data_IF_723283356987
#
_entry.id   IF_723283356987
#
_cell.length_a   1.000
_cell.length_b   1.000
_cell.length_c   1.000
_cell.angle_alpha   90.00
_cell.angle_beta   90.00
_cell.angle_gamma   90.00
#
_symmetry.space_group_name_H-M   'P 1'
#
loop_
_entity.id
_entity.type
_entity.pdbx_description
1 polymer ?
#
# COMPACT_ATOMS: atom_id res chain seq x y z
N UNK A 1 7.46 12.68 -28.56
CA UNK A 1 7.33 11.52 -27.72
C UNK A 1 5.88 12.40 -26.87
N UNK A 2 4.89 11.08 -26.93
CA UNK A 2 3.36 11.74 -26.23
C UNK A 2 4.05 11.08 -25.14
N UNK A 3 2.73 12.62 -23.98
CA UNK A 3 3.02 12.02 -22.36
C UNK A 3 2.52 10.82 -22.39
N UNK A 4 2.72 9.66 -21.33
CA UNK A 4 2.19 8.38 -21.06
C UNK A 4 0.82 8.84 -20.46
N UNK A 5 -0.26 7.70 -20.94
CA UNK A 5 -1.26 7.97 -20.30
C UNK A 5 -1.41 7.50 -18.61
N UNK A 6 -2.26 7.67 -17.73
CA UNK A 6 -2.19 7.09 -15.96
C UNK A 6 -1.66 5.69 -16.09
N UNK A 7 -2.90 5.05 -17.08
CA UNK A 7 -2.61 3.54 -17.10
C UNK A 7 -1.53 3.26 -17.25
N UNK A 8 -0.36 3.94 -18.77
CA UNK A 8 0.89 3.31 -18.30
C UNK A 8 1.44 3.91 -17.37
N UNK A 9 1.35 4.78 -16.68
CA UNK A 9 2.45 5.06 -15.68
C UNK A 9 2.25 4.10 -14.73
N UNK A 10 1.11 4.21 -13.86
CA UNK A 10 0.38 3.19 -13.08
C UNK A 10 0.93 1.68 -12.93
N UNK A 11 1.26 1.34 -14.35
CA UNK A 11 1.41 0.46 -14.69
C UNK A 11 2.63 0.13 -14.45
N UNK A 12 3.92 0.74 -15.30
CA UNK A 12 5.31 1.10 -14.92
C UNK A 12 5.40 0.89 -13.41
N UNK A 13 4.57 1.63 -12.38
CA UNK A 13 4.74 1.79 -10.68
C UNK A 13 4.23 0.44 -10.26
N UNK A 14 3.35 -0.78 -10.63
CA UNK A 14 3.00 -1.51 -9.78
C UNK A 14 4.54 -2.73 -10.56
N UNK A 15 5.37 -2.88 -11.86
CA UNK A 15 6.26 -3.17 -12.22
C UNK A 15 7.10 -3.08 -11.35
N UNK A 16 7.81 -2.02 -11.43
CA UNK A 16 8.48 -1.17 -10.31
C UNK A 16 9.15 -2.28 -8.87
N UNK A 17 7.44 -1.92 -8.40
CA UNK A 17 7.30 -2.38 -7.14
C UNK A 17 7.76 -3.86 -6.37
N UNK A 18 6.93 -4.82 -7.76
CA UNK A 18 7.18 -6.04 -8.02
C UNK A 18 8.55 -6.10 -7.92
N UNK A 19 9.32 -5.97 -8.51
CA UNK A 19 10.95 -6.06 -8.86
C UNK A 19 11.63 -5.16 -6.93
N UNK A 20 10.95 -4.61 -6.95
CA UNK A 20 11.74 -3.94 -5.63
C UNK A 20 11.67 -4.50 -4.33
N UNK A 21 9.99 -5.49 -4.17
CA UNK A 21 9.68 -6.06 -3.70
C UNK A 21 10.72 -7.50 -3.34
N UNK A 22 10.63 -8.00 -4.75
CA UNK A 22 11.43 -9.15 -4.89
C UNK A 22 12.92 -9.17 -4.76
N UNK A 23 13.42 -8.02 -5.02
CA UNK A 23 14.97 -8.01 -4.89
C UNK A 23 15.30 -7.39 -3.18
N UNK A 24 14.81 -7.08 -2.13
CA UNK A 24 14.32 -6.80 -1.08
C UNK A 24 14.52 -8.18 -0.49
N UNK A 25 13.48 -9.08 -0.34
CA UNK A 25 13.45 -10.12 -0.62
C UNK A 25 14.43 -11.33 -0.65
N UNK A 26 14.70 -11.36 -2.54
CA UNK A 26 15.90 -12.57 -1.95
C UNK A 26 17.37 -11.96 -1.92
N UNK A 27 17.01 -10.73 -1.44
CA UNK A 27 18.89 -10.31 -1.05
C UNK A 27 18.63 -10.71 0.82
N UNK A 28 17.74 -11.08 1.33
CA UNK A 28 17.45 -11.52 2.58
C UNK A 28 18.33 -13.19 3.06
N UNK A 29 18.59 -13.06 4.04
CA UNK A 29 19.88 -14.39 4.41
C UNK A 29 18.92 -15.21 4.48
N UNK A 30 19.14 -16.60 4.13
CA UNK A 30 18.27 -18.06 3.04
C UNK A 30 17.61 -18.09 4.83
N UNK A 31 18.15 -18.23 5.81
CA UNK A 31 17.21 -18.41 7.24
C UNK A 31 15.95 -17.38 7.50
N UNK A 32 16.40 -16.23 7.05
CA UNK A 32 15.19 -15.37 7.44
C UNK A 32 13.98 -15.38 6.03
N UNK A 33 14.32 -15.98 4.97
CA UNK A 33 13.64 -16.11 3.96
C UNK A 33 12.68 -17.13 4.13
N UNK A 34 12.94 -18.33 5.14
CA UNK A 34 12.15 -19.18 5.55
C UNK A 34 11.26 -19.33 7.47
N UNK A 35 11.93 -17.57 8.07
CA UNK A 35 11.31 -17.94 8.94
C UNK A 35 9.80 -17.31 9.52
N UNK A 36 9.70 -17.78 10.41
CA UNK A 36 7.98 -18.15 10.82
C UNK A 36 8.05 -16.36 11.77
N UNK A 37 7.19 -15.77 11.79
CA UNK A 37 6.50 -14.84 12.10
C UNK A 37 5.71 -15.29 13.48
N UNK A 38 5.25 -14.20 14.21
CA UNK A 38 3.89 -14.58 15.11
C UNK A 38 2.76 -13.40 14.90
N UNK A 39 1.93 -13.54 14.89
CA UNK A 39 0.36 -12.37 14.53
C UNK A 39 0.57 -10.94 14.75
N UNK A 40 1.71 -10.71 15.71
CA UNK A 40 2.06 -9.36 16.01
C UNK A 40 3.69 -8.68 15.47
N UNK A 41 4.16 -9.79 15.42
CA UNK A 41 5.51 -9.86 14.65
C UNK A 41 5.94 -10.45 13.47
N UNK A 42 5.62 -10.05 12.02
CA UNK A 42 5.45 -10.78 11.11
C UNK A 42 6.63 -10.97 10.90
N UNK A 43 7.04 -12.41 10.32
CA UNK A 43 8.25 -12.74 9.77
C UNK A 43 8.13 -12.04 7.84
N UNK A 44 9.42 -11.64 7.80
CA UNK A 44 9.34 -11.15 5.81
C UNK A 44 8.56 -11.88 4.98
N UNK A 45 8.15 -13.64 5.46
CA UNK A 45 7.69 -14.04 4.51
C UNK A 45 6.36 -13.99 4.46
N UNK A 46 5.30 -13.42 6.06
CA UNK A 46 4.36 -13.47 6.46
C UNK A 46 3.84 -12.02 5.83
N UNK A 47 4.94 -10.99 5.62
CA UNK A 47 4.45 -10.22 4.59
C UNK A 47 3.85 -9.86 3.47
N UNK A 48 5.20 -11.07 2.34
CA UNK A 48 5.03 -11.54 1.06
C UNK A 48 3.57 -11.95 0.81
N UNK A 49 3.03 -12.95 1.88
CA UNK A 49 1.78 -13.03 1.82
C UNK A 49 0.60 -12.51 2.33
N UNK A 50 0.66 -11.52 2.62
CA UNK A 50 -0.20 -10.59 2.79
C UNK A 50 -0.38 -9.69 2.15
N UNK A 51 0.85 -9.00 1.29
CA UNK A 51 0.69 -8.66 -0.13
C UNK A 51 0.49 -9.03 -0.77
N UNK A 52 0.35 -10.47 -1.06
CA UNK A 52 -0.16 -11.52 -2.03
C UNK A 52 -1.91 -11.95 -2.48
N UNK A 53 -2.13 -11.65 -0.87
CA UNK A 53 -3.43 -11.86 -0.83
C UNK A 53 -4.18 -10.52 -1.18
N UNK A 54 -3.58 -9.14 -0.86
CA UNK A 54 -4.52 -8.24 -1.00
C UNK A 54 -4.57 -7.56 -2.31
N UNK A 55 -3.25 -8.23 -3.15
CA UNK A 55 -3.51 -7.74 -4.64
C UNK A 55 -4.57 -8.88 -5.35
N UNK A 56 -4.13 -10.29 -4.79
CA UNK A 56 -5.04 -11.07 -5.27
C UNK A 56 -6.97 -10.40 -5.00
N UNK A 57 -7.05 -9.79 -3.67
CA UNK A 57 -8.74 -9.19 -3.98
C UNK A 57 -8.77 -8.23 -4.94
N UNK A 58 -7.46 -7.32 -5.12
CA UNK A 58 -7.70 -6.21 -5.91
C UNK A 58 -7.78 -6.45 -7.28
N UNK A 59 -6.87 -8.04 -8.19
CA UNK A 59 -7.37 -8.58 -9.32
C UNK A 59 -8.91 -9.30 -9.40
N UNK A 60 -8.93 -9.63 -8.12
CA UNK A 60 -10.22 -10.22 -8.34
C UNK A 60 -11.62 -8.70 -8.53
N UNK A 61 -11.74 -7.62 -8.20
CA UNK A 61 -12.45 -6.56 -8.23
C UNK A 61 -12.10 -6.33 -9.78
N UNK A 62 -10.74 -6.45 -10.36
CA UNK A 62 -10.51 -6.14 -12.03
C UNK A 62 -11.35 -7.14 -12.52
N UNK A 63 -10.94 -8.49 -12.82
CA UNK A 63 -11.27 -9.40 -13.38
C UNK A 63 -13.19 -9.38 -12.89
N UNK A 64 -13.13 -8.88 -11.97
CA UNK A 64 -15.01 -8.62 -11.84
C UNK A 64 -15.44 -7.71 -12.94
N UNK A 65 -15.46 -6.39 -12.89
CA UNK A 65 -15.03 -5.16 -13.53
C UNK A 65 -15.00 -5.43 -15.70
N UNK A 66 -14.32 -6.59 -15.59
CA UNK A 66 -14.21 -7.26 -16.77
C UNK A 66 -15.14 -8.38 -17.13
N UNK A 67 -15.98 -8.54 -16.75
CA UNK A 67 -17.66 -9.12 -16.30
C UNK A 67 -16.70 -10.65 -15.96
N UNK A 68 -16.15 -11.03 -15.02
CA UNK A 68 -15.98 -12.23 -14.61
C UNK A 68 -17.03 -12.15 -12.90
N UNK A 69 -16.88 -13.18 -12.24
CA UNK A 69 -17.90 -13.73 -10.71
C UNK A 69 -17.34 -12.21 -10.06
N UNK A 70 -18.30 -11.54 -9.12
CA UNK A 70 -17.93 -10.96 -8.25
C UNK A 70 -16.93 -11.64 -6.58
N UNK A 71 -16.48 -10.78 -6.50
CA UNK A 71 -14.95 -11.02 -5.55
C UNK A 71 -15.45 -11.83 -4.51
N UNK A 72 -15.27 -12.46 -3.77
CA UNK A 72 -15.50 -13.04 -2.30
C UNK A 72 -15.75 -12.11 -1.87
N UNK A 73 -16.53 -12.20 -0.67
CA UNK A 73 -16.90 -11.20 0.54
C UNK A 73 -16.21 -11.41 1.71
N UNK A 74 -15.42 -10.63 2.30
CA UNK A 74 -13.93 -10.86 3.56
C UNK A 74 -14.70 -10.52 4.64
N UNK A 75 -14.39 -10.69 5.53
CA UNK A 75 -14.64 -10.66 6.75
C UNK A 75 -15.17 -9.05 6.93
N UNK A 76 -16.00 -8.84 8.21
CA UNK A 76 -16.39 -7.21 8.52
C UNK A 76 -15.19 -6.39 9.02
N UNK A 77 -14.37 -6.51 9.72
CA UNK A 77 -12.67 -6.41 10.21
C UNK A 77 -11.87 -7.24 9.61
N UNK A 78 -11.34 -6.16 8.40
CA UNK A 78 -9.87 -6.26 8.02
C UNK A 78 -8.59 -7.46 8.59
N UNK A 79 -9.24 -6.64 10.10
CA UNK A 79 -7.87 -7.34 10.84
C UNK A 79 -8.31 -8.88 11.12
N UNK A 80 -9.15 -9.62 11.38
CA UNK A 80 -9.62 -11.35 11.03
C UNK A 80 -9.35 -11.36 9.80
N UNK A 81 -9.49 -11.35 8.90
CA UNK A 81 -8.67 -11.17 7.03
C UNK A 81 -7.63 -11.66 7.22
N UNK A 82 -6.67 -10.59 7.81
CA UNK A 82 -4.84 -10.82 7.91
C UNK A 82 -4.97 -11.62 9.03
N UNK A 83 -5.48 -11.80 9.75
CA UNK A 83 -4.64 -13.02 10.80
C UNK A 83 -5.27 -14.73 10.30
N UNK A 84 -6.32 -14.19 9.58
CA UNK A 84 -6.58 -15.80 8.96
C UNK A 84 -5.86 -16.05 7.72
N UNK A 85 -5.03 -15.18 7.01
CA UNK A 85 -4.43 -15.18 5.76
C UNK A 85 -2.84 -15.71 6.29
N UNK A 86 -2.48 -14.65 7.60
CA UNK A 86 -1.41 -15.57 8.38
C UNK A 86 -1.33 -16.96 8.60
N UNK A 87 -2.52 -16.99 9.35
CA UNK A 87 -2.45 -18.61 9.82
C UNK A 87 -2.56 -19.66 8.85
N UNK A 88 -3.30 -19.53 7.50
CA UNK A 88 -3.20 -20.52 6.17
C UNK A 88 -1.78 -19.94 5.64
N UNK A 89 -1.03 -19.41 5.57
CA UNK A 89 0.20 -19.67 5.11
C UNK A 89 1.49 -19.69 5.80
N UNK A 90 1.25 -19.55 7.40
CA UNK A 90 2.50 -19.86 8.70
C UNK A 90 3.45 -21.24 8.02
N UNK A 91 3.38 -21.84 7.37
CA UNK A 91 3.79 -22.98 7.33
C UNK A 91 4.27 -23.16 6.34
N UNK A 92 3.98 -22.38 4.92
CA UNK A 92 4.04 -22.41 3.67
C UNK A 92 5.59 -21.83 3.35
N UNK A 93 5.98 -22.97 2.28
CA UNK A 93 7.35 -22.32 2.02
C UNK A 93 7.49 -21.51 1.19
N UNK A 94 8.73 -20.79 1.30
CA UNK A 94 8.40 -18.99 0.94
C UNK A 94 8.19 -19.28 -0.83
N UNK A 95 8.90 -20.17 -1.37
CA UNK A 95 9.04 -20.27 -2.95
C UNK A 95 7.27 -20.81 -3.55
N UNK A 96 6.67 -21.48 -2.37
CA UNK A 96 5.48 -21.09 -2.90
C UNK A 96 4.55 -19.98 -2.87
N UNK A 97 5.05 -19.42 -2.06
CA UNK A 97 4.06 -17.69 -1.73
C UNK A 97 4.88 -16.63 -2.71
N UNK A 98 6.19 -16.61 -3.27
CA UNK A 98 6.65 -15.68 -3.90
C UNK A 98 5.92 -16.23 -5.59
N UNK A 99 5.75 -17.68 -5.55
CA UNK A 99 4.84 -18.21 -7.09
C UNK A 99 3.73 -17.41 -6.87
N UNK A 100 2.66 -17.34 -6.07
CA UNK A 100 1.58 -16.96 -5.99
C UNK A 100 1.42 -15.67 -5.99
N UNK A 101 2.55 -14.95 -5.43
CA UNK A 101 2.51 -13.41 -5.45
C UNK A 101 3.02 -13.43 -7.04
N UNK A 102 3.46 -13.77 -8.03
CA UNK A 102 4.26 -13.74 -8.95
C UNK A 102 3.15 -13.51 -10.14
N UNK A 103 2.20 -14.63 -9.82
CA UNK A 103 0.70 -15.21 -10.61
C UNK A 103 0.18 -13.99 -10.27
N UNK A 104 0.22 -13.81 -9.14
CA UNK A 104 -1.13 -12.34 -8.99
C UNK A 104 -0.54 -11.48 -9.55
N UNK A 105 0.70 -10.63 -9.63
CA UNK A 105 1.07 -9.58 -10.15
C UNK A 105 0.52 -9.24 -11.53
N UNK A 106 1.20 -10.59 -12.57
CA UNK A 106 1.23 -10.80 -14.17
C UNK A 106 0.23 -10.96 -14.29
N UNK A 107 -1.17 -11.29 -13.69
CA UNK A 107 -2.39 -11.08 -13.96
C UNK A 107 -2.97 -9.92 -13.59
N UNK A 108 -2.63 -9.49 -12.48
CA UNK A 108 -2.99 -7.92 -12.28
C UNK A 108 -2.81 -6.79 -13.64
N UNK A 109 -1.63 -7.07 -13.89
CA UNK A 109 -0.65 -6.07 -15.28
C UNK A 109 -2.01 -6.43 -16.38
N UNK A 110 -2.21 -7.82 -16.48
CA UNK A 110 -2.58 -8.19 -17.79
C UNK A 110 -4.04 -7.46 -17.70
N UNK A 111 -4.84 -7.73 -16.01
CA UNK A 111 -6.28 -7.03 -16.18
C UNK A 111 -6.37 -5.91 -16.44
N UNK A 112 -5.26 -4.80 -15.79
CA UNK A 112 -5.06 -3.48 -15.94
C UNK A 112 -4.93 -2.83 -17.47
N UNK A 113 -3.93 -3.78 -18.03
CA UNK A 113 -4.03 -3.42 -19.77
C UNK A 113 -5.28 -3.75 -20.37
N UNK A 114 -6.07 -4.57 -19.59
CA UNK A 114 -7.16 -4.58 -20.42
C UNK A 114 -8.46 -3.59 -20.09
N UNK A 115 -8.45 -2.84 -19.16
CA UNK A 115 -9.30 -1.78 -18.57
C UNK A 115 -9.05 -0.34 -19.60
N UNK A 116 -10.41 0.19 -20.33
CA UNK A 116 -9.93 1.67 -20.98
C UNK A 116 -10.13 2.89 -19.75
N UNK A 117 -8.71 3.65 -20.55
CA UNK A 117 -8.63 4.40 -19.73
C UNK A 117 -9.43 5.50 -18.88
N UNK A 118 -10.60 5.33 -19.29
CA UNK A 118 -12.26 6.11 -18.71
C UNK A 118 -12.11 5.44 -17.65
N UNK A 119 -12.29 4.34 -17.38
CA UNK A 119 -12.54 2.99 -15.90
C UNK A 119 -11.66 3.61 -14.37
N UNK A 120 -10.70 4.02 -15.08
CA UNK A 120 -9.94 4.76 -14.00
C UNK A 120 -9.77 5.60 -13.32
N UNK A 121 -10.50 6.54 -14.20
CA UNK A 121 -11.13 7.66 -13.77
C UNK A 121 -12.45 7.64 -13.13
N UNK A 122 -13.61 6.86 -13.11
CA UNK A 122 -14.50 6.89 -12.63
C UNK A 122 -14.89 6.82 -11.13
N UNK A 123 -15.56 7.63 -10.75
CA UNK A 123 -15.52 7.88 -9.57
C UNK A 123 -17.08 7.33 -8.93
N UNK A 124 -17.96 7.05 -9.78
CA UNK A 124 -19.23 6.80 -9.47
C UNK A 124 -19.90 5.36 -9.81
N UNK A 125 -19.25 4.80 -10.64
CA UNK A 125 -19.30 3.14 -10.75
C UNK A 125 -19.39 2.30 -9.64
N UNK A 126 -18.03 2.40 -8.57
CA UNK A 126 -17.56 1.84 -7.84
C UNK A 126 -17.83 2.41 -6.66
N UNK A 127 -18.91 1.85 -5.78
CA UNK A 127 -19.33 2.84 -4.82
C UNK A 127 -18.12 2.39 -3.69
N UNK A 128 -17.67 1.27 -3.67
CA UNK A 128 -16.43 0.89 -2.93
C UNK A 128 -15.24 1.89 -2.79
N UNK A 129 -14.89 2.23 -3.93
CA UNK A 129 -13.72 3.79 -3.91
C UNK A 129 -14.51 4.90 -2.93
N UNK A 130 -15.85 4.63 -2.89
CA UNK A 130 -15.92 6.03 -1.78
C UNK A 130 -15.72 7.28 -2.49
N UNK A 131 -15.84 7.32 -3.64
CA UNK A 131 -16.30 8.59 -4.92
C UNK A 131 -14.98 9.01 -4.85
N UNK A 132 -13.47 8.05 -4.54
CA UNK A 132 -12.42 8.34 -5.48
C UNK A 132 -12.06 7.79 -6.54
N UNK A 133 -11.38 8.12 -7.76
CA UNK A 133 -11.36 7.50 -8.57
C UNK A 133 -10.55 6.41 -8.55
N UNK A 134 -10.79 5.02 -9.38
CA UNK A 134 -10.67 3.56 -9.31
C UNK A 134 -8.97 3.45 -9.46
N UNK A 135 -8.11 4.43 -9.93
CA UNK A 135 -6.80 4.20 -10.67
C UNK A 135 -6.12 4.94 -8.48
N UNK A 136 -6.88 5.44 -7.81
CA UNK A 136 -6.37 5.47 -6.18
C UNK A 136 -5.90 3.96 -5.82
N UNK A 137 -7.31 3.76 -5.53
CA UNK A 137 -6.88 2.01 -5.15
C UNK A 137 -6.56 1.26 -5.77
N UNK A 138 -5.88 1.57 -7.08
CA UNK A 138 -4.11 0.33 -8.17
C UNK A 138 -3.54 1.21 -7.58
N UNK A 139 -2.86 2.36 -6.93
CA UNK A 139 -2.00 2.60 -6.68
C UNK A 139 -1.59 2.27 -4.98
N UNK A 140 -2.80 2.12 -4.05
CA UNK A 140 -2.90 2.10 -2.61
C UNK A 140 -2.57 0.87 -2.49
N UNK A 141 -3.07 0.01 -3.30
CA UNK A 141 -2.65 -1.51 -2.62
C UNK A 141 -1.26 -2.36 -3.25
N UNK A 142 -1.21 -2.46 -4.28
CA UNK A 142 -0.55 -2.75 -5.36
C UNK A 142 0.94 -2.04 -5.27
N UNK A 143 0.79 -0.91 -4.61
CA UNK A 143 1.92 0.19 -4.41
C UNK A 143 2.51 0.53 -3.54
N UNK A 144 1.46 1.53 -2.76
CA UNK A 144 1.75 2.21 -1.54
C UNK A 144 2.09 1.09 -0.19
N UNK A 145 1.19 -0.26 -0.19
CA UNK A 145 0.69 -1.06 1.19
C UNK A 145 1.77 -2.10 0.61
N UNK A 146 2.22 -2.51 -0.76
CA UNK A 146 3.57 -3.30 -1.10
C UNK A 146 4.88 -2.20 -0.26
N UNK A 147 5.07 -1.15 -0.76
CA UNK A 147 5.98 -0.59 -0.35
C UNK A 147 5.85 -0.85 1.35
N UNK A 148 5.09 -0.28 1.67
CA UNK A 148 5.02 -0.22 2.91
C UNK A 148 5.64 -1.42 4.00
N UNK A 149 5.19 -2.26 3.33
CA UNK A 149 5.45 -3.63 4.10
C UNK A 149 6.82 -4.38 3.20
N UNK A 150 7.42 -3.68 2.14
CA UNK A 150 8.89 -3.63 2.82
C UNK A 150 9.74 -2.98 2.84
N UNK A 151 9.32 -1.74 3.64
CA UNK A 151 10.17 -0.66 4.29
C UNK A 151 10.07 -1.66 5.94
N UNK A 152 8.76 -2.39 6.49
CA UNK A 152 8.86 -2.75 7.55
C UNK A 152 10.43 -3.90 7.56
N UNK A 153 9.88 -4.68 6.57
CA UNK A 153 11.41 -5.44 6.30
C UNK A 153 12.49 -5.08 6.19
N UNK A 154 13.27 -4.05 5.59
CA UNK A 154 14.45 -3.60 5.68
C UNK A 154 14.19 -2.71 7.63
N UNK A 155 13.07 -2.30 8.07
CA UNK A 155 13.25 -1.77 9.42
C UNK A 155 13.70 -3.11 10.01
N UNK A 156 12.86 -4.13 10.37
CA UNK A 156 13.46 -5.37 11.02
C UNK A 156 14.74 -5.45 10.50
N UNK A 157 15.46 -5.59 9.15
CA UNK A 157 17.08 -5.34 9.02
C UNK A 157 17.84 -4.32 9.70
N UNK A 158 17.45 -3.38 10.47
CA UNK A 158 17.76 -2.13 11.02
C UNK A 158 18.58 -1.07 9.86
N UNK A 159 17.72 -1.57 8.55
CA UNK A 159 18.17 -0.65 7.57
C UNK A 159 16.73 0.73 7.57
N UNK A 160 16.70 1.37 8.26
CA UNK A 160 15.36 2.38 8.48
C UNK A 160 16.38 3.30 7.82
N UNK A 161 17.31 3.57 6.98
CA UNK A 161 17.50 5.09 6.44
C UNK A 161 17.24 4.28 4.62
N UNK A 162 17.40 2.63 4.48
CA UNK A 162 17.24 2.64 2.99
C UNK A 162 15.76 2.62 2.78
N UNK A 163 14.91 2.02 4.07
CA UNK A 163 13.60 1.48 3.97
C UNK A 163 12.94 3.76 3.97
N UNK A 164 13.38 4.26 4.56
CA UNK A 164 12.77 5.71 4.55
C UNK A 164 13.16 6.02 3.44
N UNK A 165 14.33 6.15 2.49
CA UNK A 165 14.38 6.20 1.54
C UNK A 165 13.84 6.10 0.03
N UNK A 166 13.11 4.85 0.58
CA UNK A 166 12.29 3.93 -0.28
C UNK A 166 11.01 4.73 -0.51
N UNK A 167 10.61 4.79 0.50
CA UNK A 167 9.40 5.73 0.92
C UNK A 167 9.21 7.32 0.04
N UNK A 168 10.08 7.49 0.50
CA UNK A 168 9.92 8.63 -0.09
C UNK A 168 9.85 8.76 -1.30
N UNK A 169 11.06 8.36 -1.96
CA UNK A 169 10.65 7.81 -3.32
C UNK A 169 9.33 7.44 -4.29
N UNK A 170 9.09 6.73 -3.26
CA UNK A 170 7.37 6.16 -3.98
C UNK A 170 6.84 7.41 -3.69
N UNK A 171 6.50 7.76 -2.66
CA UNK A 171 5.57 9.16 -2.57
C UNK A 171 5.67 10.28 -3.60
N UNK A 172 7.10 10.38 -4.26
CA UNK A 172 7.33 11.55 -5.25
C UNK A 172 6.53 10.84 -6.88
N UNK A 173 7.13 9.31 -6.71
CA UNK A 173 6.72 8.74 -8.11
C UNK A 173 5.07 8.99 -8.10
N UNK A 174 4.51 8.12 -6.83
CA UNK A 174 3.36 8.41 -6.69
C UNK A 174 2.33 9.71 -6.30
N UNK A 175 2.69 10.77 -6.07
CA UNK A 175 2.74 12.28 -6.51
C UNK A 175 2.41 12.68 -7.96
N UNK A 176 3.49 12.33 -9.08
CA UNK A 176 3.33 12.55 -9.74
C UNK A 176 2.15 11.97 -10.81
N UNK A 177 1.55 11.09 -10.32
CA UNK A 177 0.43 10.65 -11.13
C UNK A 177 -0.84 11.57 -11.12
N UNK A 178 -1.01 12.81 -10.57
CA UNK A 178 -1.94 13.62 -10.31
C UNK A 178 -1.73 14.98 -9.55
N UNK A 179 -1.98 16.25 -10.08
CA UNK A 179 -0.91 17.50 -9.45
C UNK A 179 -2.17 17.88 -8.57
N UNK A 180 -3.64 16.90 -8.71
CA UNK A 180 -4.78 17.49 -7.38
C UNK A 180 -4.36 18.13 -5.95
N UNK A 181 -4.55 18.88 -5.18
CA UNK A 181 -4.06 19.02 -4.03
C UNK A 181 -4.56 17.94 -3.28
N UNK A 182 -5.90 17.53 -3.57
CA UNK A 182 -6.66 16.19 -2.60
C UNK A 182 -5.39 15.04 -2.50
N UNK A 183 -5.06 14.75 -3.73
CA UNK A 183 -4.30 13.74 -4.06
C UNK A 183 -2.66 14.03 -3.22
N UNK A 184 -2.26 15.36 -3.57
CA UNK A 184 -0.97 15.32 -3.01
C UNK A 184 -0.72 15.46 -1.20
N UNK A 185 -2.42 15.88 -1.18
CA UNK A 185 -2.26 15.80 0.90
C UNK A 185 -2.70 14.23 1.09
N UNK A 186 -3.36 13.46 0.03
CA UNK A 186 -3.06 11.93 0.43
C UNK A 186 -2.04 11.17 0.34
N UNK A 187 -1.05 11.70 -0.45
CA UNK A 187 0.41 10.99 -0.49
C UNK A 187 1.17 11.62 0.78
N UNK A 188 1.02 12.51 0.80
CA UNK A 188 1.92 13.17 2.31
C UNK A 188 1.07 12.94 3.54
N UNK A 189 0.54 12.38 3.43
CA UNK A 189 -0.49 11.97 4.84
C UNK A 189 -0.01 10.66 5.05
N UNK A 190 -0.22 9.56 3.62
CA UNK A 190 0.38 8.21 3.89
C UNK A 190 2.41 8.29 4.39
N UNK A 191 3.07 9.16 3.71
CA UNK A 191 4.33 9.02 4.03
C UNK A 191 4.34 9.91 5.82
N UNK A 192 3.51 10.32 6.08
CA UNK A 192 3.39 11.01 7.44
C UNK A 192 2.84 9.25 8.58
N UNK A 193 1.94 8.70 8.16
CA UNK A 193 1.63 6.92 8.63
C UNK A 193 3.29 6.23 8.44
N UNK A 194 3.97 6.37 7.25
CA UNK A 194 5.62 5.87 7.51
C UNK A 194 6.34 6.28 8.77
N UNK A 195 6.18 7.65 8.58
CA UNK A 195 7.25 8.11 9.69
C UNK A 195 6.28 8.39 11.20
N UNK A 196 5.38 7.96 11.53
CA UNK A 196 4.68 8.05 12.82
C UNK A 196 5.04 6.30 13.17
N UNK A 197 5.17 5.58 12.24
CA UNK A 197 5.46 3.62 12.44
C UNK A 197 6.44 3.43 12.79
N UNK A 198 7.74 4.30 12.56
CA UNK A 198 8.69 4.36 12.54
C UNK A 198 9.69 4.71 13.62
N UNK A 199 8.91 5.54 14.35
CA UNK A 199 9.44 6.57 15.61
C UNK A 199 10.02 7.65 14.63
N UNK A 200 9.38 8.48 13.94
CA UNK A 200 9.98 9.26 13.11
C UNK A 200 8.97 10.91 13.70
N UNK A 201 8.46 11.34 14.50
CA UNK A 201 7.52 11.84 14.82
C UNK A 201 7.58 13.31 14.74
N UNK A 202 8.91 14.07 13.94
CA UNK A 202 8.82 15.40 13.59
C UNK A 202 8.86 15.29 12.33
N UNK A 203 9.37 14.33 12.08
CA UNK A 203 9.04 14.34 10.20
C UNK A 203 7.40 13.88 9.73
N UNK A 204 6.67 13.28 10.96
CA UNK A 204 5.78 12.47 10.65
C UNK A 204 4.14 13.88 11.04
N UNK A 205 4.68 14.72 11.93
CA UNK A 205 4.11 16.35 12.12
C UNK A 205 3.96 16.98 10.66
N UNK A 206 5.07 17.42 10.29
CA UNK A 206 5.30 18.22 9.53
C UNK A 206 4.82 17.91 7.89
N UNK A 207 4.60 16.49 7.48
CA UNK A 207 4.13 16.26 6.66
C UNK A 207 2.35 16.31 6.93
N UNK A 208 2.15 15.37 8.13
CA UNK A 208 0.51 15.80 8.48
C UNK A 208 0.04 17.21 8.02
N UNK A 209 0.99 17.97 8.51
CA UNK A 209 0.37 19.49 8.66
C UNK A 209 0.17 19.84 7.15
N UNK A 210 1.53 19.72 6.13
CA UNK A 210 0.94 19.82 4.83
C UNK A 210 -0.28 18.99 4.40
N UNK A 211 -0.60 17.74 4.31
CA UNK A 211 -1.40 16.95 4.10
C UNK A 211 -3.20 17.94 4.33
N UNK A 212 -3.20 18.34 5.62
CA UNK A 212 -4.27 18.74 5.74
C UNK A 212 -4.29 20.00 5.23
N UNK A 213 -3.64 20.84 4.94
CA UNK A 213 -3.53 21.64 3.99
C UNK A 213 -4.07 22.02 2.65
N UNK A 214 -3.57 20.41 2.19
CA UNK A 214 -3.93 20.33 0.80
C UNK A 214 -5.30 19.30 1.05
N UNK A 215 -5.36 18.56 1.88
CA UNK A 215 -6.93 17.56 1.67
C UNK A 215 -7.38 17.67 3.23
N UNK A 216 -8.40 18.63 3.57
CA UNK A 216 -8.91 18.84 5.18
C UNK A 216 -9.88 17.51 5.84
N UNK A 217 -9.89 16.71 4.08
CA UNK A 217 -10.94 15.75 5.01
C UNK A 217 -9.99 14.66 5.69
N UNK A 218 -8.78 14.72 5.41
CA UNK A 218 -7.73 13.67 6.29
C UNK A 218 -7.94 13.83 7.10
N UNK A 219 -7.97 15.14 8.35
CA UNK A 219 -8.26 15.71 9.46
C UNK A 219 -8.99 14.38 10.48
N UNK A 220 -10.45 13.89 9.74
CA UNK A 220 -11.25 13.01 10.70
C UNK A 220 -10.79 11.62 10.78
N UNK A 221 -10.04 11.16 9.46
CA UNK A 221 -9.57 10.49 9.38
C UNK A 221 -8.69 9.87 10.63
N UNK A 222 -8.05 10.92 10.82
CA UNK A 222 -6.32 10.62 11.11
C UNK A 222 -6.64 10.31 12.56
N UNK A 223 -8.00 10.92 13.10
CA UNK A 223 -8.12 10.88 14.41
C UNK A 223 -8.41 9.27 14.75
N UNK A 224 -8.77 8.16 13.82
CA UNK A 224 -8.82 7.17 13.98
C UNK A 224 -8.20 5.99 13.29
N UNK A 225 -7.23 6.49 12.54
CA UNK A 225 -5.74 5.85 11.90
C UNK A 225 -4.78 5.25 12.99
N UNK A 226 -4.54 3.85 12.89
CA UNK A 226 -3.95 3.47 13.98
C UNK A 226 -2.38 3.57 13.36
N UNK A 227 -1.82 4.16 12.66
CA UNK A 227 -0.89 4.16 11.87
C UNK A 227 0.04 5.60 12.63
N UNK A 228 -1.08 6.08 12.96
CA UNK A 228 -1.15 7.08 13.97
C UNK A 228 -1.05 7.75 15.50
N UNK A 229 -1.04 6.86 16.30
CA UNK A 229 -1.55 5.76 17.52
C UNK A 229 -0.27 7.21 18.46
N UNK A 230 1.17 6.38 17.62
CA UNK A 230 2.29 7.09 18.51
C UNK A 230 2.05 8.88 18.98
N UNK A 231 1.42 9.43 17.80
CA UNK A 231 1.35 10.87 17.94
C UNK A 231 0.04 11.21 18.16
N UNK A 232 -0.63 10.71 19.00
CA UNK A 232 -2.27 10.60 19.50
C UNK A 232 -2.13 11.70 20.96
N UNK A 233 -0.89 11.40 21.68
CA UNK A 233 -0.91 12.54 22.99
C UNK A 233 0.01 13.97 22.24
N UNK A 234 0.66 13.85 21.59
CA UNK A 234 1.42 15.01 20.73
C UNK A 234 0.69 16.33 20.72
N UNK A 235 1.25 17.81 21.53
CA UNK A 235 0.71 18.62 21.53
C UNK A 235 0.84 18.91 20.02
N UNK A 236 1.28 19.11 19.26
CA UNK A 236 1.17 19.77 17.40
C UNK A 236 0.38 18.85 17.35
N UNK A 237 0.31 17.51 17.31
CA UNK A 237 -0.76 16.61 16.46
C UNK A 237 -2.11 17.08 17.16
N UNK A 238 -2.52 17.28 18.25
CA UNK A 238 -3.66 17.74 18.36
C UNK A 238 -4.11 18.97 18.20
N UNK A 239 -3.31 19.97 17.89
CA UNK A 239 -3.22 21.02 17.92
C UNK A 239 -3.73 21.24 15.91
N UNK A 240 -3.21 20.20 15.16
CA UNK A 240 -3.15 19.97 13.91
C UNK A 240 -5.07 19.81 13.57
N UNK A 241 -5.34 18.61 14.44
CA UNK A 241 -6.89 18.04 14.17
C UNK A 241 -7.60 18.56 14.87
N UNK A 242 -7.61 19.84 15.58
CA UNK A 242 -8.40 21.00 16.40
C UNK A 242 -8.93 21.95 15.47
N UNK A 243 -7.75 22.44 14.54
CA UNK A 243 -7.90 23.43 14.04
C UNK A 243 -7.50 24.76 14.52
#
# INVERSE_FOLDING_TARGET
>A
MTTPSRGERLRTLIEDTRKVLLEVWEGLPPVQQEARGEIDHWAPKDHLAHVAFWDARTLARLKHILGGPAPEALEEHFQETNERVFREHATRPASEIISWLETVYEDLLTALDRLPDETLEDRQRFPWTAGRPLWQSLVFTPVYHAIHHVCDVLADQAKIEEARALQEEYAERMAALDPASSWQGTVEYNLACFYALHNLPQAALDCLASAFAQNPDLIDWSKQDPDLDSLRSHPTFQALIEG
#
